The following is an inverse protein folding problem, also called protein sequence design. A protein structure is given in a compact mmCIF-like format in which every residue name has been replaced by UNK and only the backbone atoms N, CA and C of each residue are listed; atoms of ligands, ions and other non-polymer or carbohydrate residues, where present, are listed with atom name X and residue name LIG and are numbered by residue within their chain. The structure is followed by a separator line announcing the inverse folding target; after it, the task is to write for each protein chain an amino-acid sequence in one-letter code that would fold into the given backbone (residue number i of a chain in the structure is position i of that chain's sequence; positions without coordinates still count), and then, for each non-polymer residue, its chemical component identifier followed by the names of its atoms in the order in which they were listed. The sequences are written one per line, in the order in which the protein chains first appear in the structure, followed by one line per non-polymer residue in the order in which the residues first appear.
data_IF_349690898960
#
_entry.id   IF_349690898960
#
_cell.length_a   1.000
_cell.length_b   1.000
_cell.length_c   1.000
_cell.angle_alpha   90.00
_cell.angle_beta   90.00
_cell.angle_gamma   90.00
#
_symmetry.space_group_name_H-M   'P 1'
#
loop_
_entity.id
_entity.type
_entity.pdbx_description
1 polymer ?
#
# COMPACT_ATOMS: atom_id res chain seq x y z
N UNK A 1 -14.95 -10.21 -12.39
CA UNK A 1 -15.45 -10.29 -11.24
C UNK A 1 -15.84 -9.18 -10.96
N UNK A 2 -16.71 -9.18 -9.71
CA UNK A 2 -16.84 -8.01 -8.52
C UNK A 2 -16.18 -7.61 -7.72
N UNK A 3 -16.57 -6.70 -6.92
CA UNK A 3 -15.57 -6.07 -6.01
C UNK A 3 -15.86 -7.27 -4.94
N UNK A 4 -16.47 -8.07 -3.95
CA UNK A 4 -16.23 -8.96 -3.22
C UNK A 4 -15.62 -10.03 -4.48
N UNK A 5 -15.75 -10.43 -4.99
CA UNK A 5 -15.34 -11.51 -5.52
C UNK A 5 -13.34 -10.94 -5.62
N UNK A 6 -13.18 -9.92 -6.60
CA UNK A 6 -11.60 -9.14 -6.46
C UNK A 6 -10.89 -9.56 -4.73
N UNK A 7 -11.43 -9.07 -3.96
CA UNK A 7 -11.32 -8.92 -2.66
C UNK A 7 -11.21 -10.44 -2.12
N UNK A 8 -11.80 -10.83 -2.01
CA UNK A 8 -11.77 -12.21 -1.50
C UNK A 8 -10.90 -13.47 -2.58
N UNK A 9 -10.68 -13.02 -4.02
CA UNK A 9 -9.32 -13.49 -4.31
C UNK A 9 -7.91 -13.08 -3.83
N UNK A 10 -7.62 -11.63 -3.83
CA UNK A 10 -6.53 -11.06 -3.21
C UNK A 10 -6.45 -11.71 -2.34
N UNK A 11 -7.53 -11.87 -0.81
CA UNK A 11 -7.10 -12.43 0.68
C UNK A 11 -6.43 -14.13 0.48
N UNK A 12 -6.97 -14.51 -0.34
CA UNK A 12 -6.64 -15.89 -1.09
C UNK A 12 -5.29 -16.15 -0.86
N UNK A 13 -4.78 -15.09 -1.71
CA UNK A 13 -3.53 -15.02 -2.51
C UNK A 13 -2.40 -14.61 -1.62
N UNK A 14 -2.49 -14.23 -0.36
CA UNK A 14 -1.72 -13.47 1.27
C UNK A 14 -1.35 -14.60 1.67
N UNK A 15 0.33 -15.51 1.28
CA UNK A 15 0.55 -16.24 2.11
C UNK A 15 0.25 -15.70 3.71
N UNK A 16 -0.44 -16.14 4.67
CA UNK A 16 -0.99 -15.98 5.99
C UNK A 16 0.63 -15.74 6.33
N UNK A 17 1.52 -14.54 6.62
CA UNK A 17 2.63 -14.58 7.50
C UNK A 17 2.68 -14.93 8.93
N UNK A 18 1.52 -15.61 9.24
CA UNK A 18 1.32 -16.08 10.77
C UNK A 18 1.35 -17.47 10.49
N UNK A 19 1.17 -17.96 9.48
CA UNK A 19 0.84 -19.34 9.33
C UNK A 19 2.63 -20.04 8.60
N UNK A 20 3.12 -19.24 8.19
CA UNK A 20 4.25 -19.71 7.33
C UNK A 20 5.49 -19.62 7.78
N UNK A 21 5.92 -18.59 8.79
CA UNK A 21 6.69 -18.40 9.60
C UNK A 21 7.95 -17.29 8.82
N UNK A 22 9.20 -17.53 9.31
CA UNK A 22 10.47 -17.04 8.43
C UNK A 22 10.48 -17.05 7.00
N UNK A 23 10.31 -18.55 6.72
CA UNK A 23 10.57 -19.23 5.77
C UNK A 23 9.38 -17.90 4.35
N UNK A 24 8.12 -17.59 4.99
CA UNK A 24 7.69 -16.60 3.94
C UNK A 24 8.26 -15.17 3.88
N UNK A 25 9.72 -14.76 5.00
CA UNK A 25 10.19 -13.39 4.71
C UNK A 25 11.09 -13.68 3.15
N UNK A 26 10.85 -13.03 2.25
CA UNK A 26 11.32 -12.72 0.78
C UNK A 26 11.88 -10.85 1.61
N UNK A 27 13.57 -10.89 1.44
CA UNK A 27 13.88 -9.47 1.92
C UNK A 27 14.33 -8.83 0.66
N UNK A 28 14.02 -8.88 -0.46
CA UNK A 28 14.10 -8.48 -1.59
C UNK A 28 12.43 -7.78 -2.20
N UNK A 29 13.28 -6.99 -3.02
CA UNK A 29 11.69 -6.21 -4.14
C UNK A 29 11.46 -6.76 -5.60
N UNK A 30 12.31 -7.95 -5.59
CA UNK A 30 12.18 -8.64 -7.39
C UNK A 30 11.04 -8.62 -7.41
N UNK A 31 9.81 -9.47 -6.92
CA UNK A 31 8.85 -9.06 -7.25
C UNK A 31 8.00 -8.31 -7.79
N UNK A 32 8.25 -6.77 -6.88
CA UNK A 32 8.02 -5.76 -6.24
C UNK A 32 8.14 -5.03 -8.14
N UNK A 33 9.31 -4.81 -8.28
CA UNK A 33 10.13 -4.27 -9.55
C UNK A 33 9.71 -5.27 -10.68
N UNK A 34 9.48 -6.58 -11.03
CA UNK A 34 8.87 -7.25 -11.78
C UNK A 34 7.86 -6.96 -12.39
N UNK A 35 7.06 -6.58 -11.17
CA UNK A 35 5.37 -5.96 -11.41
C UNK A 35 5.40 -4.50 -11.95
N UNK A 36 6.09 -3.59 -11.04
CA UNK A 36 6.03 -2.23 -11.45
C UNK A 36 6.91 -2.06 -13.03
N UNK A 37 7.55 -2.89 -13.77
CA UNK A 37 8.26 -2.73 -14.89
C UNK A 37 7.07 -3.35 -16.24
N UNK A 38 5.87 -4.57 -15.85
CA UNK A 38 4.66 -4.76 -16.52
C UNK A 38 3.78 -3.79 -16.58
N UNK A 39 4.04 -2.67 -15.37
CA UNK A 39 3.30 -1.51 -15.40
C UNK A 39 3.68 -0.68 -16.03
N UNK A 40 4.48 -0.52 -16.81
CA UNK A 40 5.93 0.43 -16.95
C UNK A 40 5.89 1.90 -16.17
N UNK A 41 6.49 1.36 -14.92
CA UNK A 41 7.05 2.28 -13.88
C UNK A 41 5.81 3.27 -13.50
N UNK A 42 4.51 2.99 -13.15
CA UNK A 42 3.96 4.03 -12.29
C UNK A 42 4.49 5.06 -10.86
N UNK A 43 5.06 4.38 -10.87
CA UNK A 43 5.73 5.20 -9.60
C UNK A 43 6.34 6.26 -9.76
N UNK A 44 6.95 6.28 -11.02
CA UNK A 44 7.98 7.14 -11.50
C UNK A 44 6.76 8.73 -11.66
N UNK A 45 5.39 8.14 -12.10
CA UNK A 45 4.60 9.36 -12.46
C UNK A 45 4.03 10.40 -11.41
N UNK A 46 4.60 10.36 -10.49
CA UNK A 46 3.60 10.96 -9.47
C UNK A 46 4.79 11.65 -8.34
N UNK A 47 5.16 12.40 -8.00
CA UNK A 47 5.48 12.57 -6.53
C UNK A 47 5.55 11.92 -5.29
N UNK A 48 6.18 11.94 -4.47
CA UNK A 48 5.73 10.51 -3.15
C UNK A 48 6.69 11.12 -2.48
N UNK A 49 5.84 10.83 -1.12
CA UNK A 49 6.14 11.35 0.29
C UNK A 49 6.37 10.24 0.96
N UNK A 50 7.69 9.29 1.63
CA UNK A 50 7.72 8.04 2.73
C UNK A 50 7.69 8.11 3.95
N UNK A 51 6.59 7.62 4.46
CA UNK A 51 6.30 7.71 5.78
C UNK A 51 6.95 6.34 6.91
N UNK A 52 7.90 6.17 7.36
CA UNK A 52 8.37 5.03 8.08
C UNK A 52 8.49 5.18 9.51
N UNK A 53 8.30 4.58 10.25
CA UNK A 53 8.35 4.58 11.92
C UNK A 53 7.69 3.47 12.58
N UNK A 54 8.16 3.08 13.78
CA UNK A 54 7.90 2.57 14.47
C UNK A 54 5.74 2.74 14.87
N UNK A 55 5.58 4.35 15.34
CA UNK A 55 4.24 4.77 16.04
C UNK A 55 4.11 6.22 14.80
N UNK A 56 2.87 6.40 14.73
CA UNK A 56 2.35 7.68 14.18
C UNK A 56 2.54 8.04 12.78
N UNK A 57 2.85 6.90 12.17
CA UNK A 57 2.99 6.57 10.43
C UNK A 57 1.55 6.97 9.62
N UNK A 58 0.38 6.90 10.56
CA UNK A 58 -0.94 6.77 9.81
C UNK A 58 -1.24 8.35 10.48
N UNK A 59 -1.16 8.81 11.39
CA UNK A 59 -1.53 10.30 11.54
C UNK A 59 -0.74 10.90 11.15
N UNK A 60 0.50 11.07 10.93
CA UNK A 60 1.43 11.61 9.91
C UNK A 60 1.31 11.56 8.64
N UNK A 61 0.74 10.93 8.07
CA UNK A 61 0.47 10.61 6.50
C UNK A 61 -0.94 10.85 6.40
N UNK A 62 -1.54 11.17 7.50
CA UNK A 62 -2.60 11.46 7.21
C UNK A 62 -2.61 13.29 7.16
N UNK A 63 -1.96 13.89 8.60
CA UNK A 63 -2.09 15.34 8.57
C UNK A 63 -1.61 15.55 7.07
N UNK A 64 -0.29 15.15 6.74
CA UNK A 64 0.23 15.35 5.23
C UNK A 64 -0.70 15.52 3.73
N UNK A 65 -1.15 14.33 4.31
CA UNK A 65 -2.57 14.59 3.01
C UNK A 65 -3.60 15.44 3.08
N UNK A 66 -3.94 15.84 4.46
CA UNK A 66 -5.25 16.88 4.45
C UNK A 66 -4.19 18.51 4.47
N UNK A 67 -3.18 18.65 4.50
CA UNK A 67 -2.62 19.84 3.87
C UNK A 67 -2.30 20.04 3.03
N UNK A 68 -1.83 19.12 2.19
CA UNK A 68 -0.99 19.08 0.83
C UNK A 68 -3.06 19.16 0.07
N UNK A 69 -3.72 18.53 0.53
CA UNK A 69 -5.09 18.61 -0.40
C UNK A 69 -5.69 20.50 -0.01
N UNK A 70 -5.74 20.93 1.15
CA UNK A 70 -6.25 21.72 1.39
C UNK A 70 -5.27 23.37 0.50
N UNK A 71 -4.30 22.95 0.32
CA UNK A 71 -3.31 23.62 -0.72
C UNK A 71 -3.41 23.63 -2.44
N UNK A 72 -4.37 22.44 -2.24
CA UNK A 72 -4.90 22.77 -3.75
C UNK A 72 -4.16 21.07 -4.72
N UNK A 73 -3.68 20.66 -3.56
CA UNK A 73 -3.05 19.08 -5.30
C UNK A 73 -3.93 18.01 -4.46
N UNK A 74 -3.66 17.47 -5.97
CA UNK A 74 -4.62 16.10 -6.23
C UNK A 74 -3.46 15.35 -5.25
N UNK A 75 -4.07 15.12 -3.87
CA UNK A 75 -2.82 14.16 -2.95
C UNK A 75 -4.29 12.41 -3.26
N UNK A 76 -2.68 11.45 -3.29
CA UNK A 76 -3.23 9.81 -2.86
C UNK A 76 -2.40 10.08 -1.65
N UNK A 77 -3.34 8.95 -1.01
CA UNK A 77 -2.98 8.24 0.47
C UNK A 77 -2.84 6.94 0.51
N UNK A 78 -1.65 6.36 0.71
CA UNK A 78 -1.68 5.06 0.82
C UNK A 78 -1.53 4.39 2.45
N UNK A 79 -2.34 3.86 3.22
CA UNK A 79 -2.22 3.72 4.49
C UNK A 79 -2.55 2.46 5.04
N UNK A 80 -1.89 1.31 6.11
CA UNK A 80 -2.26 0.26 6.13
C UNK A 80 -2.30 -0.48 7.69
N UNK A 81 -2.50 -0.87 8.42
CA UNK A 81 -3.98 -1.47 8.23
C UNK A 81 -5.19 -1.19 7.92
N UNK A 82 -5.86 -0.88 6.89
CA UNK A 82 -7.69 -0.87 6.85
C UNK A 82 -8.37 -0.99 8.33
N UNK A 83 -9.53 -0.08 8.83
CA UNK A 83 -9.72 -0.69 9.61
C UNK A 83 -11.35 -1.62 9.93
N UNK A 84 -11.75 -0.96 8.40
CA UNK A 84 -13.84 -1.48 8.20
C UNK A 84 -13.36 -1.69 6.93
N UNK A 85 -13.08 -0.97 5.85
CA UNK A 85 -12.95 -1.09 4.48
C UNK A 85 -11.50 -1.62 3.96
N UNK A 86 -11.59 -2.37 2.95
CA UNK A 86 -10.22 -2.51 1.89
C UNK A 86 -9.86 -1.25 1.39
N UNK A 87 -11.12 -0.85 1.03
CA UNK A 87 -10.56 1.14 -0.04
C UNK A 87 -10.33 1.98 0.72
N UNK A 88 -10.27 2.26 2.26
CA UNK A 88 -9.72 2.96 3.43
C UNK A 88 -8.02 3.05 2.46
#
# INVERSE_FOLDING_TARGET
MNYQETVHWMFRQLPMYQNQGKTAYKVDLSNTLLLAKQLNHPEHSFKSIHVAGTNGKGSTSHMLASVLQEAGYKVGLYTSPHLKDFRE
#
